data_IF_038754938679
#
_entry.id   IF_038754938679
#
_cell.length_a   1.000
_cell.length_b   1.000
_cell.length_c   1.000
_cell.angle_alpha   90.00
_cell.angle_beta   90.00
_cell.angle_gamma   90.00
#
_symmetry.space_group_name_H-M   'P 1'
#
loop_
_entity.id
_entity.type
_entity.pdbx_description
1 polymer ?
#
# COMPACT_ATOMS: atom_id res chain seq x y z
N UNK A 1 -11.30 7.72 -1.31
CA UNK A 1 -10.20 9.04 -1.84
C UNK A 1 -9.18 8.81 -1.04
N UNK A 2 -8.00 8.63 -0.61
CA UNK A 2 -6.83 8.94 -0.40
C UNK A 2 -6.04 9.86 -0.65
N UNK A 3 -6.01 11.37 -0.13
CA UNK A 3 -5.49 12.48 -0.88
C UNK A 3 -3.73 12.62 0.06
N UNK A 4 -2.94 11.94 -1.18
CA UNK A 4 -1.71 12.00 -0.43
C UNK A 4 -0.57 13.13 -1.29
N UNK A 5 0.33 13.56 -0.05
CA UNK A 5 0.85 14.86 -0.10
C UNK A 5 1.94 14.61 -1.40
N UNK A 6 2.39 15.19 -2.25
CA UNK A 6 3.36 14.48 -3.39
C UNK A 6 4.54 15.51 -2.84
N UNK A 7 4.98 16.59 -1.61
CA UNK A 7 6.19 17.02 -1.38
C UNK A 7 6.72 16.44 -0.28
N UNK A 8 5.82 15.01 0.43
CA UNK A 8 6.23 14.75 1.91
C UNK A 8 6.39 12.91 1.26
N UNK A 9 8.05 12.45 1.77
CA UNK A 9 7.80 10.48 1.71
C UNK A 9 6.50 10.22 2.78
N UNK A 10 5.53 9.27 2.05
CA UNK A 10 4.58 8.73 2.80
C UNK A 10 4.15 7.34 2.42
N UNK A 11 3.68 6.94 3.58
CA UNK A 11 3.57 5.64 3.44
C UNK A 11 1.83 5.01 3.90
N UNK A 12 1.74 4.01 3.11
CA UNK A 12 0.07 3.83 3.56
C UNK A 12 -0.43 2.07 3.15
N UNK A 13 -0.51 2.13 4.16
CA UNK A 13 -1.13 0.06 4.14
C UNK A 13 -2.89 0.07 3.88
N UNK A 14 -3.28 -0.71 3.48
CA UNK A 14 -4.64 -0.65 3.18
C UNK A 14 -4.93 -2.51 3.17
N UNK A 15 -6.12 -2.80 4.25
CA UNK A 15 -6.71 -4.28 4.02
C UNK A 15 -7.71 -4.08 2.74
N UNK A 16 -7.36 -4.85 2.28
CA UNK A 16 -8.30 -5.38 0.67
C UNK A 16 -8.20 -6.81 0.53
N UNK A 17 -9.38 -6.79 -0.88
CA UNK A 17 -9.69 -8.43 -0.70
C UNK A 17 -9.55 -8.79 -2.32
N UNK A 18 -8.92 -9.57 -2.72
CA UNK A 18 -9.43 -10.21 -4.67
C UNK A 18 -9.82 -11.67 -4.41
N UNK A 19 -10.64 -11.72 -5.29
CA UNK A 19 -11.40 -12.79 -5.22
C UNK A 19 -11.87 -13.95 -4.11
N UNK A 20 -12.39 -12.96 -2.68
CA UNK A 20 -12.38 -13.51 -1.71
C UNK A 20 -11.03 -13.41 -0.89
N UNK A 21 -10.39 -13.45 -1.14
CA UNK A 21 -8.78 -13.80 -0.54
C UNK A 21 -8.76 -12.36 -0.13
N UNK A 22 -8.20 -12.28 1.52
CA UNK A 22 -7.71 -11.25 1.95
C UNK A 22 -6.16 -11.06 1.81
N UNK A 23 -5.84 -9.58 1.51
CA UNK A 23 -4.05 -9.16 1.08
C UNK A 23 -4.25 -7.77 1.81
N UNK A 24 -3.10 -7.43 2.04
CA UNK A 24 -2.65 -6.17 2.61
C UNK A 24 -1.23 -5.24 1.45
N UNK A 25 -2.30 -4.29 1.05
CA UNK A 25 -1.17 -3.63 -0.09
C UNK A 25 -0.50 -2.27 1.18
N UNK A 26 1.03 -2.27 0.68
CA UNK A 26 1.65 -1.33 1.52
C UNK A 26 2.35 -0.34 0.10
N UNK A 27 1.95 0.79 0.12
CA UNK A 27 2.50 1.88 -0.88
C UNK A 27 3.80 2.66 -0.30
N UNK A 28 4.49 3.05 -0.82
CA UNK A 28 5.05 3.73 -0.02
C UNK A 28 5.50 4.75 -1.40
N UNK A 29 5.49 6.30 -1.36
CA UNK A 29 5.31 7.46 -2.26
C UNK A 29 6.41 8.38 -1.58
N UNK A 30 7.28 8.44 -2.69
CA UNK A 30 8.53 9.16 -2.68
C UNK A 30 8.17 10.46 -3.54
N UNK A 31 9.07 11.28 -3.58
CA UNK A 31 9.08 12.07 -4.61
C UNK A 31 9.80 11.77 -6.42
N UNK A 32 10.19 10.84 -5.71
CA UNK A 32 10.53 10.42 -7.71
C UNK A 32 9.64 8.99 -8.02
N UNK A 33 9.38 8.20 -7.01
CA UNK A 33 8.58 7.10 -7.27
C UNK A 33 7.43 6.83 -6.20
N UNK A 34 7.00 5.41 -6.89
CA UNK A 34 6.03 5.15 -6.22
C UNK A 34 6.42 3.60 -5.94
N UNK A 35 6.31 2.58 -4.94
CA UNK A 35 6.72 1.17 -4.45
C UNK A 35 5.38 0.99 -4.38
N UNK A 36 5.00 -0.38 -4.32
CA UNK A 36 3.56 -0.86 -4.42
C UNK A 36 4.51 -2.72 -3.54
N UNK A 37 4.32 -3.00 -2.55
CA UNK A 37 4.24 -4.37 -1.89
C UNK A 37 2.62 -4.98 -1.22
N UNK A 38 2.60 -6.34 -2.33
CA UNK A 38 1.43 -6.85 -1.91
C UNK A 38 1.53 -7.86 -1.26
N UNK A 39 0.90 -8.00 -0.11
CA UNK A 39 1.33 -9.95 0.41
C UNK A 39 -0.01 -10.79 0.57
N UNK A 40 0.21 -12.04 1.07
CA UNK A 40 -2.08 -11.91 1.69
C UNK A 40 -1.37 -11.99 3.29
N UNK A 41 -2.82 -11.48 3.72
CA UNK A 41 -2.66 -10.43 4.97
C UNK A 41 -2.26 -11.48 6.09
N UNK A 42 -1.99 -12.79 6.15
CA UNK A 42 -1.71 -14.27 6.34
C UNK A 42 -0.61 -14.06 6.67
N UNK A 43 0.69 -13.61 6.01
CA UNK A 43 2.02 -13.91 6.13
C UNK A 43 2.60 -12.55 6.54
N UNK A 44 1.63 -11.29 6.40
CA UNK A 44 2.24 -10.23 7.01
C UNK A 44 3.22 -9.50 5.99
N UNK A 45 4.03 -8.39 6.01
CA UNK A 45 4.82 -7.93 5.54
C UNK A 45 6.20 -8.31 5.93
#
# INVERSE_FOLDING_TARGET
DILVDPTESQIYTEDCSVCCHPILIRCEVDLHQINLVVTQEDLGF
#
